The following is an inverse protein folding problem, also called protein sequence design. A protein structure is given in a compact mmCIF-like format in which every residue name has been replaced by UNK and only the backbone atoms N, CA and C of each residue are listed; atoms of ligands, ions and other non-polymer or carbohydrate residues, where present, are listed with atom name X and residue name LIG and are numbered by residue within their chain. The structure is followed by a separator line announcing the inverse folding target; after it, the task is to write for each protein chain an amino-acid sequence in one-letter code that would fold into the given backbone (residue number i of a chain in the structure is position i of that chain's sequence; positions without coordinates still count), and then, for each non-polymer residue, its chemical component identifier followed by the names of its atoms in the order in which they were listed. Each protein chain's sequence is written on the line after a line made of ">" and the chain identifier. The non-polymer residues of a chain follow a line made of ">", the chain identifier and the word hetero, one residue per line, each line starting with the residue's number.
data_IF_916050143482
#
_entry.id   IF_916050143482
#
_cell.length_a   1.000
_cell.length_b   1.000
_cell.length_c   1.000
_cell.angle_alpha   90.00
_cell.angle_beta   90.00
_cell.angle_gamma   90.00
#
_symmetry.space_group_name_H-M   'P 1'
#
loop_
_entity.id
_entity.type
_entity.pdbx_description
1 polymer ?
#
# COMPACT_ATOMS: atom_id res chain seq x y z
N UNK A 1 7.01 -3.04 -11.94
CA UNK A 1 5.83 -3.43 -10.82
C UNK A 1 5.33 -1.90 -10.82
N UNK A 2 4.12 -1.68 -11.31
CA UNK A 2 3.05 -0.68 -11.46
C UNK A 2 2.08 -1.07 -12.51
N UNK A 3 1.19 -0.60 -12.69
CA UNK A 3 0.15 -0.57 -13.85
C UNK A 3 0.19 0.65 -15.04
N UNK A 4 0.66 -0.15 -15.88
CA UNK A 4 0.65 1.30 -17.06
C UNK A 4 -0.56 2.49 -17.03
N UNK A 5 -0.59 3.51 -16.31
CA UNK A 5 -1.01 4.29 -16.71
C UNK A 5 -1.76 5.12 -17.46
N UNK A 6 -2.40 6.03 -17.86
CA UNK A 6 -2.68 6.64 -19.09
C UNK A 6 -1.73 7.89 -19.97
N UNK A 7 -1.23 7.95 -18.93
CA UNK A 7 -0.11 9.38 -18.87
C UNK A 7 1.66 8.74 -19.12
N UNK A 8 1.55 7.04 -19.57
CA UNK A 8 2.78 6.95 -19.52
C UNK A 8 3.64 6.44 -18.17
N UNK A 9 3.25 6.72 -17.13
CA UNK A 9 3.23 6.14 -15.79
C UNK A 9 3.27 5.13 -15.20
N UNK A 10 4.08 4.70 -14.19
CA UNK A 10 4.14 3.38 -13.16
C UNK A 10 2.84 3.98 -12.40
N UNK A 11 1.97 3.39 -12.48
CA UNK A 11 0.82 3.37 -11.11
C UNK A 11 1.05 2.72 -9.97
N UNK A 12 1.78 3.60 -9.52
CA UNK A 12 2.42 3.52 -7.80
C UNK A 12 1.53 3.86 -7.39
N UNK A 13 0.37 3.69 -6.45
CA UNK A 13 -0.62 3.83 -5.26
C UNK A 13 -0.26 3.66 -4.38
N UNK A 14 -0.44 4.70 -3.36
CA UNK A 14 -0.31 4.25 -1.61
C UNK A 14 -1.30 4.79 -0.88
N UNK A 15 -1.50 4.10 0.41
CA UNK A 15 -2.65 4.03 1.00
C UNK A 15 -1.60 4.85 2.77
N UNK A 16 -2.39 5.51 3.46
CA UNK A 16 -1.63 5.41 4.67
C UNK A 16 -2.83 5.05 5.63
N UNK A 17 -2.37 4.84 6.75
CA UNK A 17 -3.38 4.47 8.35
C UNK A 17 -3.55 6.63 8.50
N UNK A 18 -4.48 6.89 8.70
CA UNK A 18 -4.95 8.44 8.97
C UNK A 18 -5.57 8.51 10.12
N UNK A 19 -4.90 8.98 10.92
CA UNK A 19 -5.30 9.81 12.41
C UNK A 19 -6.39 11.43 11.71
N UNK A 20 -7.76 10.92 12.58
CA UNK A 20 -7.96 11.88 12.47
C UNK A 20 -8.97 12.50 13.80
N UNK A 21 -8.93 14.04 14.12
CA UNK A 21 -9.23 14.85 15.07
C UNK A 21 -11.16 14.71 15.37
N UNK A 22 -11.94 14.29 16.48
CA UNK A 22 -12.77 14.71 16.52
C UNK A 22 -13.35 16.18 16.66
N UNK A 23 -13.98 16.46 15.44
CA UNK A 23 -14.63 18.11 15.52
C UNK A 23 -14.89 18.63 16.33
N UNK A 24 -15.73 17.81 18.03
CA UNK A 24 -16.31 18.00 18.98
C UNK A 24 -15.29 18.02 20.20
N UNK A 25 -14.18 17.81 20.01
CA UNK A 25 -13.70 18.00 21.34
C UNK A 25 -13.12 19.43 21.57
N UNK A 26 -12.68 19.31 23.33
CA UNK A 26 -12.19 20.46 23.76
C UNK A 26 -10.60 20.39 24.19
N UNK A 27 -10.50 19.07 23.65
CA UNK A 27 -8.47 19.12 24.09
C UNK A 27 -7.82 19.31 22.32
N UNK A 28 -7.77 20.97 21.65
CA UNK A 28 -7.51 20.52 20.48
C UNK A 28 -5.87 20.60 20.72
N UNK A 29 -5.39 21.34 21.04
CA UNK A 29 -4.25 20.94 21.49
C UNK A 29 -3.10 20.10 21.47
N UNK A 30 -3.96 19.25 22.40
CA UNK A 30 -3.04 18.37 23.35
C UNK A 30 -3.06 17.49 22.24
N UNK A 31 -4.44 17.39 20.96
CA UNK A 31 -4.90 16.05 20.43
C UNK A 31 -3.17 16.33 19.17
N UNK A 32 -3.39 17.98 19.36
CA UNK A 32 -2.59 18.98 17.45
C UNK A 32 -1.33 18.08 18.18
N UNK A 33 -0.63 18.10 19.52
CA UNK A 33 0.75 17.99 19.92
C UNK A 33 1.02 16.52 19.97
N UNK A 34 0.08 15.84 20.27
CA UNK A 34 0.30 14.43 19.94
C UNK A 34 0.31 13.46 18.42
N UNK A 35 -0.24 14.28 17.84
CA UNK A 35 -0.38 13.95 16.55
C UNK A 35 1.23 14.02 15.97
N UNK A 36 1.47 15.60 15.71
CA UNK A 36 2.61 16.09 15.65
C UNK A 36 3.62 15.13 16.21
N UNK A 37 3.76 14.69 17.50
CA UNK A 37 4.57 13.78 18.09
C UNK A 37 5.24 12.36 17.44
N UNK A 38 3.53 11.88 17.34
CA UNK A 38 3.23 10.74 16.22
C UNK A 38 4.11 10.71 14.55
N UNK A 39 4.47 12.26 14.21
CA UNK A 39 5.01 12.01 12.93
C UNK A 39 6.43 12.11 12.78
N UNK A 40 6.80 12.83 14.47
CA UNK A 40 8.76 12.73 14.87
C UNK A 40 9.53 11.01 13.89
N UNK A 41 10.54 11.42 14.49
CA UNK A 41 11.33 10.06 14.02
C UNK A 41 11.16 8.91 15.10
N UNK A 42 11.48 9.63 16.02
CA UNK A 42 11.23 8.84 17.27
C UNK A 42 10.44 8.12 17.95
N UNK A 43 8.84 8.66 17.39
CA UNK A 43 8.23 8.43 17.66
C UNK A 43 7.99 6.84 16.25
N UNK A 44 8.07 7.50 15.38
CA UNK A 44 8.29 6.46 14.15
C UNK A 44 9.16 5.24 14.46
N UNK A 45 10.08 5.54 14.82
CA UNK A 45 10.75 4.43 15.50
C UNK A 45 10.57 3.43 16.56
N UNK A 46 9.36 4.16 17.42
CA UNK A 46 9.12 3.35 18.42
C UNK A 46 8.11 2.13 17.92
N UNK A 47 7.33 3.00 16.85
CA UNK A 47 6.02 1.79 16.65
C UNK A 47 6.58 0.53 15.99
N UNK A 48 7.93 0.69 15.38
CA UNK A 48 8.55 -0.30 14.81
C UNK A 48 9.56 -1.60 15.55
N UNK A 49 9.32 -1.21 17.17
CA UNK A 49 10.02 -1.96 17.98
C UNK A 49 9.09 -3.19 18.59
N UNK A 50 7.62 -3.04 18.09
CA UNK A 50 6.94 -3.73 18.31
C UNK A 50 7.33 -5.01 17.37
N UNK A 51 7.16 -6.39 17.97
CA UNK A 51 7.02 -8.14 17.20
C UNK A 51 5.75 -7.86 15.70
N UNK A 52 5.16 -6.93 15.85
CA UNK A 52 3.94 -7.31 15.09
C UNK A 52 3.83 -6.04 13.81
N UNK A 53 5.00 -4.92 13.42
CA UNK A 53 4.28 -3.61 12.91
C UNK A 53 4.85 -4.62 11.30
N UNK A 54 3.70 -5.20 10.44
CA UNK A 54 3.47 -4.97 9.27
C UNK A 54 3.72 -3.93 8.30
N UNK A 55 3.51 -2.54 8.97
CA UNK A 55 3.05 -1.49 8.43
C UNK A 55 4.74 -0.90 8.21
N UNK A 56 4.55 0.41 6.94
CA UNK A 56 6.02 0.92 6.88
C UNK A 56 5.45 1.87 7.37
N UNK A 57 6.89 2.79 8.06
CA UNK A 57 6.33 4.38 8.69
C UNK A 57 6.61 5.29 7.35
N UNK A 58 5.53 6.26 8.18
CA UNK A 58 5.30 7.63 6.94
C UNK A 58 6.46 8.55 6.86
N UNK A 59 7.45 8.49 7.67
CA UNK A 59 8.88 8.99 7.03
C UNK A 59 9.52 8.08 6.58
N UNK A 60 10.09 8.78 4.69
CA UNK A 60 11.00 8.29 4.36
C UNK A 60 12.41 7.62 5.07
N UNK A 61 13.16 8.67 6.08
CA UNK A 61 14.12 8.52 6.41
C UNK A 61 14.07 7.28 7.54
N UNK A 62 12.55 7.15 8.00
CA UNK A 62 12.19 5.84 8.89
C UNK A 62 12.61 4.68 7.83
N UNK A 63 12.08 4.97 6.94
CA UNK A 63 11.87 3.78 5.96
C UNK A 63 13.08 3.38 5.57
N UNK A 64 13.99 4.13 5.15
CA UNK A 64 15.71 3.96 5.07
C UNK A 64 16.64 3.43 5.92
N UNK A 65 16.46 4.22 6.82
CA UNK A 65 16.89 3.50 8.61
C UNK A 65 16.41 1.79 8.34
N UNK A 66 15.42 1.49 8.16
CA UNK A 66 14.90 -0.07 8.31
C UNK A 66 15.72 -0.62 7.56
N UNK A 67 15.70 -0.10 6.06
CA UNK A 67 16.27 -1.37 4.85
C UNK A 67 17.90 -1.35 5.17
N UNK A 68 18.55 -0.57 5.92
CA UNK A 68 20.05 -0.21 6.45
C UNK A 68 20.10 -1.24 7.42
N UNK A 69 19.29 -1.21 8.48
CA UNK A 69 19.52 -2.27 9.85
C UNK A 69 19.36 -3.55 9.77
N UNK A 70 18.13 -3.71 8.02
CA UNK A 70 18.14 -5.16 7.60
C UNK A 70 18.97 -5.80 7.17
N UNK A 71 19.75 -4.53 6.00
CA UNK A 71 21.22 -5.20 5.47
C UNK A 71 22.31 -5.31 6.58
N UNK A 72 22.45 -4.65 7.30
CA UNK A 72 23.01 -4.39 8.42
C UNK A 72 23.06 -6.39 9.40
N UNK A 73 21.71 -6.32 9.74
CA UNK A 73 21.59 -7.42 10.18
C UNK A 73 21.82 -8.86 9.36
N UNK A 74 21.61 -8.71 8.45
CA UNK A 74 21.74 -9.83 7.26
C UNK A 74 23.55 -10.15 7.39
N UNK A 75 24.24 -9.37 6.68
CA UNK A 75 25.93 -8.99 6.64
C UNK A 75 26.58 -8.84 8.28
N UNK A 76 25.51 -8.88 9.20
CA UNK A 76 26.34 -9.56 10.90
C UNK A 76 25.99 -10.91 11.23
N UNK A 77 24.97 -11.62 10.54
CA UNK A 77 24.45 -12.72 10.72
C UNK A 77 25.65 -14.03 10.27
N UNK A 78 25.82 -15.06 11.13
CA UNK A 78 27.38 -15.74 10.48
C UNK A 78 26.22 -17.10 9.80
N UNK A 79 25.20 -17.06 10.40
CA UNK A 79 24.22 -17.92 8.93
C UNK A 79 23.31 -16.87 8.66
N UNK A 80 22.74 -17.63 7.63
CA UNK A 80 21.60 -17.67 6.98
C UNK A 80 20.82 -17.24 7.66
N UNK A 81 20.17 -15.89 7.28
CA UNK A 81 18.26 -15.75 8.30
C UNK A 81 17.62 -16.08 6.96
N UNK A 82 17.28 -17.33 7.38
CA UNK A 82 15.64 -18.30 6.46
C UNK A 82 14.49 -18.31 7.67
N UNK A 83 13.96 -17.98 6.84
CA UNK A 83 11.93 -17.41 7.69
C UNK A 83 11.52 -18.45 6.67
N UNK A 84 10.17 -18.96 7.28
CA UNK A 84 9.26 -19.24 6.68
C UNK A 84 7.42 -19.67 7.13
N UNK A 85 6.59 -19.38 6.72
CA UNK A 85 5.36 -19.91 7.10
C UNK A 85 4.88 -20.84 6.91
N UNK A 86 5.85 -22.06 6.49
CA UNK A 86 5.15 -23.42 6.67
C UNK A 86 5.03 -23.96 4.86
N UNK A 87 4.66 -22.92 3.71
CA UNK A 87 4.28 -22.92 3.00
C UNK A 87 5.53 -23.04 1.57
N UNK A 88 6.33 -21.57 2.13
CA UNK A 88 7.28 -20.54 1.34
C UNK A 88 8.19 -20.39 2.64
N UNK A 89 9.27 -20.61 2.26
CA UNK A 89 11.01 -20.54 3.15
C UNK A 89 11.74 -19.42 2.14
N UNK A 90 11.94 -17.93 3.07
CA UNK A 90 12.41 -17.10 2.10
C UNK A 90 14.06 -16.93 3.20
N UNK A 91 15.24 -16.28 2.36
CA UNK A 91 15.98 -15.56 3.20
C UNK A 91 15.95 -14.20 3.38
N UNK A 92 16.38 -13.47 4.63
CA UNK A 92 16.69 -12.18 4.65
C UNK A 92 17.84 -11.55 4.48
N UNK A 93 18.32 -11.15 2.60
CA UNK A 93 19.49 -10.74 3.01
C UNK A 93 19.79 -9.30 2.52
N UNK A 94 18.15 -8.49 3.27
CA UNK A 94 17.82 -7.54 3.27
C UNK A 94 18.27 -7.11 1.53
N UNK A 95 17.93 -5.69 1.50
CA UNK A 95 17.61 -5.27 -0.61
C UNK A 95 18.79 -5.23 -0.94
N UNK A 96 18.99 -5.51 -2.25
CA UNK A 96 20.09 -5.57 -2.51
C UNK A 96 20.32 -3.94 -3.51
N UNK A 97 21.13 -3.31 -4.05
CA UNK A 97 21.13 -1.73 -3.96
C UNK A 97 20.57 -1.50 -5.53
N UNK A 98 20.21 -2.37 -6.40
CA UNK A 98 19.17 -2.22 -7.83
C UNK A 98 17.75 -2.35 -6.71
N UNK A 99 17.41 -3.03 -5.99
CA UNK A 99 16.52 -3.29 -5.08
C UNK A 99 15.78 -2.17 -4.35
N UNK A 100 16.76 -1.51 -4.02
CA UNK A 100 16.64 -0.30 -3.09
C UNK A 100 16.62 0.76 -3.89
N UNK A 101 17.28 1.08 -5.00
CA UNK A 101 17.01 2.06 -6.34
C UNK A 101 15.87 1.79 -6.92
N UNK A 102 15.29 0.82 -6.63
CA UNK A 102 13.90 0.48 -7.52
C UNK A 102 12.49 1.03 -5.99
N UNK A 103 13.24 0.21 -5.09
CA UNK A 103 11.77 0.96 -3.65
C UNK A 103 12.29 2.59 -3.94
N UNK A 104 13.34 3.14 -4.16
CA UNK A 104 13.22 4.55 -3.75
C UNK A 104 12.35 5.29 -5.01
N UNK A 105 12.07 4.92 -6.52
CA UNK A 105 11.56 5.33 -7.31
C UNK A 105 10.17 5.12 -7.28
N UNK A 106 9.88 3.70 -6.57
CA UNK A 106 9.04 3.43 -6.47
C UNK A 106 7.57 4.54 -5.26
N UNK A 107 8.80 4.70 -4.36
CA UNK A 107 8.27 5.73 -3.14
C UNK A 107 8.26 7.70 -3.96
N UNK A 108 9.28 7.84 -5.03
CA UNK A 108 8.96 9.08 -5.58
C UNK A 108 8.08 9.10 -6.24
N UNK A 109 7.53 8.49 -7.02
CA UNK A 109 6.33 7.99 -7.89
C UNK A 109 4.64 7.94 -7.57
N UNK A 110 5.01 7.26 -5.80
CA UNK A 110 3.79 7.72 -5.16
C UNK A 110 2.84 8.06 -5.46
N UNK A 111 1.48 8.00 -5.49
CA UNK A 111 0.26 9.17 -5.67
C UNK A 111 -0.20 8.59 -4.52
N UNK A 112 -1.24 9.42 -3.93
CA UNK A 112 -2.53 8.69 -2.90
C UNK A 112 -3.04 7.96 -3.40
N UNK A 113 -3.85 6.43 -3.35
CA UNK A 113 -5.05 6.00 -3.39
C UNK A 113 -6.41 6.91 -3.32
N UNK A 114 -6.67 7.21 -4.64
CA UNK A 114 -8.06 7.52 -4.67
C UNK A 114 -9.19 6.38 -4.69
N UNK A 115 -9.19 5.78 -3.17
CA UNK A 115 -10.56 4.71 -3.27
C UNK A 115 -11.68 5.31 -3.36
N UNK A 116 -12.47 5.32 -4.14
CA UNK A 116 -13.79 5.74 -4.09
C UNK A 116 -14.87 5.34 -4.51
N UNK A 117 -14.27 4.28 -4.56
CA UNK A 117 -14.82 2.76 -5.16
C UNK A 117 -15.08 1.62 -4.94
N UNK A 118 -15.65 1.16 -3.41
CA UNK A 118 -15.71 0.16 -2.91
C UNK A 118 -16.98 -0.38 -3.73
N UNK A 119 -17.83 0.57 -4.18
CA UNK A 119 -19.14 0.11 -5.00
C UNK A 119 -18.90 -0.52 -6.52
N UNK A 120 -17.98 -0.02 -6.75
CA UNK A 120 -17.12 -0.39 -7.84
C UNK A 120 -16.64 -1.38 -7.78
N UNK A 121 -15.90 -2.11 -7.23
CA UNK A 121 -14.87 -2.67 -7.36
C UNK A 121 -15.90 -4.64 -6.40
N UNK A 122 -16.79 -4.30 -5.95
CA UNK A 122 -18.17 -5.67 -6.52
C UNK A 122 -19.00 -5.55 -7.34
N UNK A 123 -18.80 -4.78 -8.30
CA UNK A 123 -19.44 -4.72 -9.45
C UNK A 123 -18.27 -5.41 -10.55
N UNK A 124 -17.30 -5.16 -10.21
CA UNK A 124 -15.75 -5.27 -11.28
C UNK A 124 -15.45 -7.06 -10.66
N UNK A 125 -15.69 -7.57 -9.71
CA UNK A 125 -15.61 -9.13 -8.83
C UNK A 125 -16.48 -9.77 -9.76
N UNK A 126 -17.98 -9.30 -9.59
CA UNK A 126 -19.36 -10.24 -9.84
C UNK A 126 -19.05 -10.43 -11.46
N UNK A 127 -18.47 -9.26 -12.29
CA UNK A 127 -18.62 -9.13 -13.72
C UNK A 127 -17.51 -10.26 -14.13
N UNK A 128 -16.08 -9.85 -13.67
CA UNK A 128 -15.09 -10.67 -13.86
C UNK A 128 -14.67 -12.20 -13.37
N UNK A 129 -15.85 -12.70 -12.17
CA UNK A 129 -15.99 -14.27 -11.78
C UNK A 129 -15.99 -15.50 -12.74
N UNK A 130 -17.24 -14.83 -13.67
CA UNK A 130 -17.47 -16.00 -15.00
C UNK A 130 -16.44 -16.13 -15.84
N UNK A 131 -15.36 -15.14 -15.91
CA UNK A 131 -14.75 -15.26 -16.68
C UNK A 131 -13.59 -15.91 -16.21
N UNK A 132 -13.22 -15.98 -14.85
CA UNK A 132 -11.67 -16.37 -14.57
C UNK A 132 -12.19 -17.92 -14.22
N UNK A 133 -13.54 -18.01 -14.27
CA UNK A 133 -14.21 -19.26 -14.03
C UNK A 133 -13.92 -19.89 -15.75
N UNK A 134 -13.94 -19.72 -16.78
CA UNK A 134 -14.34 -20.02 -17.91
C UNK A 134 -15.27 -20.46 -18.70
N UNK A 135 -16.36 -19.67 -18.00
CA UNK A 135 -17.78 -19.13 -18.32
C UNK A 135 -18.12 -18.28 -18.94
N UNK A 136 -17.34 -17.20 -19.34
CA UNK A 136 -17.18 -15.98 -19.93
C UNK A 136 -16.04 -16.00 -20.87
N UNK A 137 -16.68 -15.03 -22.29
CA UNK A 137 -15.41 -14.70 -22.91
C UNK A 137 -14.89 -13.41 -22.46
N UNK A 138 -13.60 -12.76 -22.75
CA UNK A 138 -13.11 -11.86 -22.12
C UNK A 138 -13.89 -10.39 -22.55
N UNK A 139 -14.38 -10.54 -24.09
CA UNK A 139 -15.42 -9.79 -24.05
C UNK A 139 -16.46 -9.26 -24.25
N UNK A 140 -17.31 -10.56 -23.80
CA UNK A 140 -18.34 -10.12 -22.72
C UNK A 140 -18.25 -9.95 -21.47
N UNK A 141 -17.19 -10.36 -21.05
CA UNK A 141 -17.36 -9.79 -19.56
C UNK A 141 -17.24 -8.20 -19.20
N UNK A 142 -15.98 -7.90 -20.43
CA UNK A 142 -15.80 -6.11 -20.90
C UNK A 142 -17.13 -5.39 -20.68
N UNK A 143 -18.32 -5.51 -21.78
CA UNK A 143 -19.25 -5.25 -22.45
C UNK A 143 -20.22 -5.20 -20.91
N UNK A 144 -20.42 -6.54 -20.46
CA UNK A 144 -21.07 -6.52 -18.74
C UNK A 144 -20.46 -5.19 -17.87
N UNK A 145 -19.49 -5.07 -17.52
CA UNK A 145 -18.63 -4.76 -16.83
C UNK A 145 -18.87 -3.20 -17.02
N UNK A 146 -18.82 -2.88 -18.56
CA UNK A 146 -18.61 -1.60 -19.04
C UNK A 146 -20.32 -0.73 -18.59
N UNK A 147 -21.58 -1.55 -19.04
CA UNK A 147 -22.73 -1.59 -19.06
C UNK A 147 -23.19 -1.19 -17.67
N UNK A 148 -22.56 -1.74 -16.96
CA UNK A 148 -22.82 -1.74 -15.06
C UNK A 148 -22.29 -0.67 -14.29
N UNK A 149 -20.88 -0.27 -14.64
CA UNK A 149 -20.44 0.82 -14.39
C UNK A 149 -20.62 1.93 -14.95
N UNK A 150 -21.14 2.40 -16.02
CA UNK A 150 -22.03 3.47 -16.86
C UNK A 150 -23.33 3.54 -16.00
N UNK A 151 -24.18 2.61 -16.03
CA UNK A 151 -25.53 2.79 -14.72
C UNK A 151 -25.38 2.99 -13.39
N UNK A 152 -24.46 2.60 -12.72
CA UNK A 152 -23.79 3.48 -11.68
C UNK A 152 -23.38 4.58 -11.45
N UNK A 153 -23.00 5.24 -12.49
CA UNK A 153 -22.19 6.68 -12.65
C UNK A 153 -23.27 7.33 -13.01
N UNK A 154 -24.36 7.22 -13.63
CA UNK A 154 -25.84 8.20 -14.02
C UNK A 154 -26.45 7.48 -12.74
N UNK A 155 -26.66 6.84 -12.32
CA UNK A 155 -27.60 6.81 -11.01
C UNK A 155 -27.04 8.06 -9.64
N UNK A 156 -25.63 7.57 -9.27
CA UNK A 156 -24.65 8.14 -8.71
C UNK A 156 -24.43 9.87 -8.61
N UNK A 157 -24.49 10.11 -9.92
CA UNK A 157 -24.37 12.05 -10.62
C UNK A 157 -23.02 11.84 -10.60
N UNK A 158 -22.14 11.02 -11.15
CA UNK A 158 -20.27 11.00 -11.05
C UNK A 158 -20.43 11.15 -12.64
N UNK A 159 -20.85 12.07 -13.24
CA UNK A 159 -20.51 11.66 -14.45
C UNK A 159 -19.01 12.58 -14.69
#
# INVERSE_FOLDING_TARGET
>A
MGYPTSIGRKGVYVRAECLYVNQATDKLEGIRAFLQFMLTEEAQRLCLSGEMSFGLPVRLSTIFYLVEQDRNRAEASELPLIYGDGFVTWQEDGLSQEQFETLEELLEQAQPGKFNALELESILYEELEPYFAGDRSLEKAVEALHSRVQMYLNETGRD
#
